data_IF_244449921898
#
_entry.id   IF_244449921898
#
_cell.length_a   1.000
_cell.length_b   1.000
_cell.length_c   1.000
_cell.angle_alpha   90.00
_cell.angle_beta   90.00
_cell.angle_gamma   90.00
#
_symmetry.space_group_name_H-M   'P 1'
#
loop_
_entity.id
_entity.type
_entity.pdbx_description
1 polymer ?
#
# COMPACT_ATOMS: atom_id res chain seq x y z
N UNK A 1 15.27 43.51 -10.55
CA UNK A 1 13.92 43.51 -9.15
C UNK A 1 12.61 42.99 -9.98
N UNK A 2 12.67 41.63 -10.08
CA UNK A 2 11.14 41.11 -10.51
C UNK A 2 10.42 41.08 -9.51
N UNK A 3 9.30 41.92 -9.57
CA UNK A 3 8.19 41.65 -8.58
C UNK A 3 7.86 40.75 -8.10
N UNK A 4 7.44 40.22 -6.73
CA UNK A 4 7.15 39.37 -6.48
C UNK A 4 5.76 39.32 -7.32
N UNK A 5 5.61 37.93 -7.50
CA UNK A 5 4.18 37.87 -7.92
C UNK A 5 3.10 37.53 -7.09
N UNK A 6 2.48 38.30 -6.97
CA UNK A 6 1.07 37.74 -5.68
C UNK A 6 0.18 36.92 -6.19
N UNK A 7 0.29 36.51 -4.71
CA UNK A 7 -0.17 35.23 -3.85
C UNK A 7 -1.43 34.56 -4.84
N UNK A 8 -2.38 35.53 -5.67
CA UNK A 8 -3.59 35.37 -6.10
C UNK A 8 -2.50 34.85 -7.74
N UNK A 9 -1.79 35.28 -8.14
CA UNK A 9 -1.19 34.55 -9.30
C UNK A 9 -0.57 33.27 -9.44
N UNK A 10 -0.24 32.66 -8.46
CA UNK A 10 0.54 31.66 -8.54
C UNK A 10 0.19 30.36 -9.36
N UNK A 11 -1.62 30.23 -9.76
CA UNK A 11 -2.37 29.77 -10.58
C UNK A 11 -2.70 30.11 -11.54
N UNK A 12 -2.23 31.55 -11.80
CA UNK A 12 -3.06 32.59 -13.31
C UNK A 12 -2.78 32.45 -14.48
N UNK A 13 -1.49 31.41 -14.26
CA UNK A 13 -0.91 30.99 -15.76
C UNK A 13 -1.28 29.99 -16.11
N UNK A 14 -1.87 29.23 -15.46
CA UNK A 14 -2.21 27.49 -15.34
C UNK A 14 -3.39 27.69 -15.67
N UNK A 15 -3.85 26.88 -16.82
CA UNK A 15 -4.90 26.40 -17.70
C UNK A 15 -5.56 24.95 -17.10
N UNK A 16 -6.72 24.64 -16.51
CA UNK A 16 -7.12 23.86 -15.95
C UNK A 16 -7.33 22.36 -17.29
N UNK A 17 -7.31 21.51 -16.90
CA UNK A 17 -7.40 20.22 -18.43
C UNK A 17 -8.45 20.58 -18.81
N UNK A 18 -9.44 20.46 -20.35
CA UNK A 18 -10.28 20.43 -20.89
C UNK A 18 -11.54 19.43 -20.44
N UNK A 19 -11.09 18.29 -20.29
CA UNK A 19 -11.57 17.32 -19.48
C UNK A 19 -11.52 16.57 -18.31
N UNK A 20 -12.32 16.69 -17.34
CA UNK A 20 -11.54 15.62 -15.98
C UNK A 20 -11.96 16.60 -15.11
N UNK A 21 -11.18 16.22 -13.74
CA UNK A 21 -11.61 17.19 -12.19
C UNK A 21 -10.09 17.70 -12.25
N UNK A 22 -10.60 19.13 -11.87
CA UNK A 22 -8.97 19.67 -11.61
C UNK A 22 -9.36 19.56 -10.18
N UNK A 23 -7.69 19.04 -9.35
CA UNK A 23 -7.70 19.25 -8.11
C UNK A 23 -7.45 20.83 -6.95
N UNK A 24 -6.94 21.70 -7.99
CA UNK A 24 -6.85 23.10 -7.85
C UNK A 24 -7.87 24.26 -7.35
N UNK A 25 -8.04 23.98 -9.12
CA UNK A 25 -9.05 25.20 -9.62
C UNK A 25 -10.71 24.48 -9.91
N UNK A 26 -11.59 25.26 -9.60
CA UNK A 26 -13.24 24.96 -9.63
C UNK A 26 -13.53 25.29 -11.00
N UNK A 27 -14.67 24.49 -11.51
CA UNK A 27 -15.35 24.70 -12.48
C UNK A 27 -15.55 26.60 -12.93
N UNK A 28 -15.54 27.21 -11.67
CA UNK A 28 -15.89 28.96 -11.70
C UNK A 28 -14.77 29.43 -12.08
N UNK A 29 -13.43 28.67 -12.22
CA UNK A 29 -12.27 29.23 -12.39
C UNK A 29 -11.48 29.65 -10.81
N UNK A 30 -11.68 29.61 -10.07
CA UNK A 30 -11.82 30.21 -8.93
C UNK A 30 -10.47 28.63 -8.18
N UNK A 31 -9.72 28.95 -7.23
CA UNK A 31 -8.55 28.36 -6.54
C UNK A 31 -10.27 27.17 -5.54
N UNK A 32 -10.05 25.94 -5.15
CA UNK A 32 -10.86 25.45 -4.06
C UNK A 32 -10.21 25.52 -3.09
N UNK A 33 -11.03 25.61 -1.61
CA UNK A 33 -10.63 25.99 -0.45
C UNK A 33 -9.34 25.75 0.10
N UNK A 34 -9.74 24.13 0.11
CA UNK A 34 -8.23 23.61 0.47
C UNK A 34 -7.09 23.80 -0.16
N UNK A 35 -6.96 24.62 -1.60
CA UNK A 35 -5.93 24.78 -1.99
C UNK A 35 -5.62 26.17 -1.87
N UNK A 36 -6.66 26.67 -0.96
CA UNK A 36 -5.69 28.78 -0.77
C UNK A 36 -4.47 28.82 -0.06
N UNK A 37 -4.73 28.03 1.31
CA UNK A 37 -3.27 28.04 2.16
C UNK A 37 -2.14 27.58 0.98
N UNK A 38 -2.41 26.57 0.46
CA UNK A 38 -1.12 26.23 -0.21
C UNK A 38 -0.68 27.35 -1.12
N UNK A 39 -1.63 27.45 -2.07
CA UNK A 39 -1.30 28.84 -3.02
C UNK A 39 -0.79 30.21 -2.80
N UNK A 40 -1.59 30.50 -1.43
CA UNK A 40 -0.60 31.78 -1.27
C UNK A 40 0.41 31.89 -0.30
N UNK A 41 0.46 30.38 0.31
CA UNK A 41 2.21 30.00 0.86
C UNK A 41 3.18 29.97 -0.06
N UNK A 42 3.04 29.09 -1.12
CA UNK A 42 3.58 28.97 -2.09
C UNK A 42 3.85 29.74 -3.25
N UNK A 43 2.94 30.20 -3.56
CA UNK A 43 3.21 31.26 -4.28
C UNK A 43 3.30 32.96 -3.98
N UNK A 44 3.52 33.15 -3.12
CA UNK A 44 4.18 34.19 -2.26
C UNK A 44 5.89 33.93 -2.43
N UNK A 45 6.10 32.71 -2.63
CA UNK A 45 8.10 32.35 -2.68
C UNK A 45 8.62 33.29 -4.07
N UNK A 46 9.44 33.71 -3.90
CA UNK A 46 10.04 34.21 -5.44
C UNK A 46 10.56 32.95 -6.11
N UNK A 47 10.36 32.77 -7.61
CA UNK A 47 10.63 32.02 -8.72
C UNK A 47 11.79 31.10 -8.39
N UNK A 48 12.77 32.00 -8.15
CA UNK A 48 14.30 31.73 -7.81
C UNK A 48 13.93 30.55 -6.64
N UNK A 49 13.64 30.52 -6.01
CA UNK A 49 13.47 30.01 -4.58
C UNK A 49 13.11 28.83 -4.61
N UNK A 50 11.57 28.84 -5.29
CA UNK A 50 10.66 27.59 -5.82
C UNK A 50 12.03 26.54 -6.45
N UNK A 51 12.46 27.14 -7.11
CA UNK A 51 13.57 26.43 -8.47
C UNK A 51 14.84 25.99 -7.44
N UNK A 52 15.20 26.43 -6.74
CA UNK A 52 16.46 26.24 -5.74
C UNK A 52 15.59 25.46 -4.56
N UNK A 53 14.64 25.38 -4.38
CA UNK A 53 14.04 24.12 -3.18
C UNK A 53 13.91 23.03 -4.11
N UNK A 54 13.02 22.89 -5.24
CA UNK A 54 13.20 21.97 -6.72
C UNK A 54 14.57 21.07 -7.07
N UNK A 55 15.57 21.91 -7.00
CA UNK A 55 16.84 21.50 -7.08
C UNK A 55 17.55 21.07 -5.80
N UNK A 56 17.50 21.32 -4.60
CA UNK A 56 18.10 20.80 -3.48
C UNK A 56 17.07 19.60 -3.31
N UNK A 57 15.76 19.73 -3.43
CA UNK A 57 15.33 18.50 -3.41
C UNK A 57 15.28 16.81 -3.97
N UNK A 58 15.67 17.27 -5.89
CA UNK A 58 16.30 16.50 -6.53
C UNK A 58 17.89 16.18 -6.09
N UNK A 59 18.14 16.93 -4.99
CA UNK A 59 19.80 16.52 -4.86
C UNK A 59 19.50 15.52 -3.47
N UNK A 60 18.47 15.81 -2.75
CA UNK A 60 18.28 14.93 -1.15
C UNK A 60 17.92 13.93 -1.93
N UNK A 61 17.26 13.86 -2.63
CA UNK A 61 16.19 12.27 -3.73
C UNK A 61 17.65 11.35 -3.65
N UNK A 62 19.01 11.97 -4.50
CA UNK A 62 20.23 11.24 -4.44
C UNK A 62 21.07 11.06 -3.36
N UNK A 63 21.12 11.98 -2.66
CA UNK A 63 22.01 11.80 -1.37
C UNK A 63 21.54 10.24 -0.43
N UNK A 64 19.88 10.71 -0.29
CA UNK A 64 19.27 9.11 0.83
C UNK A 64 19.67 8.32 0.14
N UNK A 65 19.88 8.14 -1.36
CA UNK A 65 19.65 6.99 -2.74
C UNK A 65 18.01 6.58 -2.41
N UNK A 66 17.07 7.53 -2.48
CA UNK A 66 15.93 6.98 -2.81
C UNK A 66 16.32 6.95 -4.44
N UNK A 67 15.44 5.22 -4.45
CA UNK A 67 15.84 5.10 -6.08
C UNK A 67 14.66 3.66 -5.92
N UNK A 68 13.79 3.25 -7.09
CA UNK A 68 12.96 2.50 -7.13
C UNK A 68 13.86 1.85 -8.24
N UNK A 69 14.28 0.58 -7.89
CA UNK A 69 14.90 -0.62 -8.62
C UNK A 69 16.21 0.24 -8.43
N UNK A 70 17.04 0.04 -7.35
CA UNK A 70 18.53 0.40 -6.91
C UNK A 70 19.77 -0.66 -8.13
N UNK A 71 18.80 -1.33 -8.67
CA UNK A 71 19.88 -2.48 -9.54
C UNK A 71 19.70 -2.32 -11.08
N UNK A 72 19.04 -1.85 -11.61
CA UNK A 72 18.55 -1.37 -12.47
C UNK A 72 19.86 -1.06 -13.48
N UNK A 73 19.54 -1.59 -14.87
CA UNK A 73 20.60 -1.71 -15.91
C UNK A 73 20.98 0.61 -15.87
N UNK A 74 22.88 0.55 -16.52
CA UNK A 74 22.66 2.08 -16.92
C UNK A 74 22.05 2.10 -17.55
N UNK A 75 21.29 3.06 -17.99
CA UNK A 75 20.70 4.03 -18.93
C UNK A 75 18.87 3.78 -18.65
N UNK A 76 18.74 2.18 -17.90
CA UNK A 76 17.01 1.93 -17.76
C UNK A 76 16.81 2.62 -16.43
N UNK A 77 17.59 2.99 -15.38
CA UNK A 77 17.28 3.36 -13.62
C UNK A 77 16.28 4.83 -14.00
N UNK A 78 15.26 4.91 -14.33
CA UNK A 78 14.42 6.42 -13.28
C UNK A 78 14.91 6.40 -12.15
N UNK A 79 15.67 7.75 -12.33
CA UNK A 79 15.74 8.40 -10.68
C UNK A 79 14.31 8.50 -10.07
N UNK A 80 13.93 8.58 -9.08
CA UNK A 80 12.92 8.51 -7.81
C UNK A 80 12.93 10.57 -8.10
N UNK A 81 11.50 10.96 -8.68
CA UNK A 81 10.94 11.95 -8.91
C UNK A 81 10.02 12.34 -7.89
N UNK A 82 10.46 13.65 -7.22
CA UNK A 82 9.29 14.22 -6.41
C UNK A 82 9.24 15.71 -6.66
N UNK A 83 7.92 16.01 -7.19
CA UNK A 83 7.64 17.10 -7.06
C UNK A 83 7.46 18.18 -5.72
N UNK A 84 7.39 19.21 -5.87
CA UNK A 84 7.11 20.52 -4.84
C UNK A 84 5.53 20.51 -4.41
N UNK A 85 4.62 20.30 -5.44
CA UNK A 85 3.49 21.04 -5.42
C UNK A 85 2.58 19.09 -5.37
N UNK A 86 2.43 18.98 -4.48
CA UNK A 86 1.35 17.67 -3.82
C UNK A 86 0.18 17.90 -4.14
N UNK A 87 -0.29 16.56 -4.18
CA UNK A 87 -2.07 16.60 -4.40
C UNK A 87 -2.56 17.19 -2.87
N UNK A 88 -3.16 18.08 -2.73
CA UNK A 88 -3.65 18.31 -1.57
C UNK A 88 -5.36 17.84 -1.55
N UNK A 89 -5.47 17.35 -0.60
CA UNK A 89 -6.59 16.68 0.04
C UNK A 89 -7.12 16.97 1.51
N UNK A 90 -8.63 17.26 1.30
CA UNK A 90 -9.14 18.33 2.12
C UNK A 90 -9.44 17.32 3.61
N UNK A 91 -9.09 18.02 4.55
CA UNK A 91 -10.14 17.00 5.61
C UNK A 91 -11.31 16.38 5.57
N UNK A 92 -12.26 16.97 5.52
CA UNK A 92 -13.43 16.23 5.30
C UNK A 92 -13.93 15.54 3.60
N UNK A 93 -12.67 15.50 2.97
CA UNK A 93 -12.65 14.65 1.84
C UNK A 93 -11.48 13.06 2.36
N UNK A 94 -10.94 13.41 3.27
CA UNK A 94 -10.10 12.73 3.94
C UNK A 94 -10.84 11.42 4.54
N UNK A 95 -12.01 11.84 5.79
CA UNK A 95 -12.72 11.37 6.01
C UNK A 95 -13.45 10.45 5.64
N UNK A 96 -13.90 10.98 4.49
CA UNK A 96 -14.82 9.69 3.94
C UNK A 96 -14.00 8.76 2.62
N UNK A 97 -12.77 9.50 2.36
CA UNK A 97 -11.65 8.30 1.79
C UNK A 97 -11.57 6.95 2.80
N UNK A 98 -11.02 7.85 3.91
CA UNK A 98 -10.92 6.63 4.86
C UNK A 98 -11.49 5.80 5.03
N UNK A 99 -13.01 6.23 5.51
CA UNK A 99 -14.04 5.27 6.04
C UNK A 99 -14.57 4.30 4.69
N UNK A 100 -14.44 4.13 3.57
CA UNK A 100 -14.25 4.23 2.24
C UNK A 100 -13.01 2.72 2.27
N UNK A 101 -12.20 3.47 2.51
CA UNK A 101 -10.59 2.43 2.63
C UNK A 101 -10.81 1.53 3.81
N UNK A 102 -11.08 1.52 4.91
CA UNK A 102 -11.43 1.03 6.16
C UNK A 102 -12.70 -0.26 5.75
N UNK A 103 -13.92 0.63 5.50
CA UNK A 103 -14.59 -0.66 4.80
C UNK A 103 -14.27 -1.60 3.50
N UNK A 104 -13.02 -1.29 2.73
CA UNK A 104 -12.56 -2.43 1.75
C UNK A 104 -11.82 -2.97 2.21
N UNK A 105 -10.98 -2.65 3.16
CA UNK A 105 -9.62 -3.71 3.95
C UNK A 105 -10.85 -4.60 4.84
N UNK A 106 -11.76 -4.34 5.27
CA UNK A 106 -12.56 -5.37 6.02
C UNK A 106 -13.22 -6.08 5.31
N UNK A 107 -13.93 -5.91 4.39
CA UNK A 107 -14.09 -6.61 3.15
C UNK A 107 -13.75 -7.57 2.45
N UNK A 108 -12.23 -6.97 2.00
CA UNK A 108 -11.16 -8.33 1.48
C UNK A 108 -10.76 -9.06 2.71
N UNK A 109 -11.10 -8.71 4.10
CA UNK A 109 -10.67 -9.52 5.16
C UNK A 109 -11.86 -10.69 5.26
N UNK A 110 -12.75 -10.58 5.20
CA UNK A 110 -13.86 -11.33 5.05
C UNK A 110 -13.92 -12.42 3.85
N UNK A 111 -13.82 -11.51 2.82
CA UNK A 111 -13.91 -12.54 1.60
C UNK A 111 -12.06 -13.86 1.70
N UNK A 112 -11.51 -13.12 2.19
CA UNK A 112 -10.32 -13.74 2.28
C UNK A 112 -10.25 -15.19 3.14
N UNK A 113 -10.78 -14.70 4.08
CA UNK A 113 -11.49 -15.27 5.40
C UNK A 113 -12.44 -16.53 4.96
N UNK A 114 -13.68 -16.18 3.88
CA UNK A 114 -14.18 -17.12 3.05
C UNK A 114 -13.70 -18.39 2.11
N UNK A 115 -13.20 -17.43 1.34
CA UNK A 115 -12.55 -18.17 0.49
C UNK A 115 -11.72 -19.83 0.92
N UNK A 116 -10.58 -19.15 2.23
CA UNK A 116 -9.87 -19.84 2.63
C UNK A 116 -10.54 -20.79 3.59
N UNK A 117 -11.87 -20.91 4.22
CA UNK A 117 -12.42 -21.21 5.19
C UNK A 117 -13.62 -22.26 4.47
N UNK A 118 -14.66 -21.23 4.91
CA UNK A 118 -16.16 -22.08 4.97
C UNK A 118 -16.64 -22.03 3.39
N UNK A 119 -16.13 -21.22 2.55
CA UNK A 119 -16.43 -20.98 1.24
C UNK A 119 -17.85 -20.30 0.59
N UNK A 120 -18.57 -19.96 1.72
CA UNK A 120 -20.09 -19.93 1.25
C UNK A 120 -20.23 -18.57 0.60
N UNK A 121 -19.39 -18.04 -0.07
CA UNK A 121 -19.69 -16.50 -1.24
C UNK A 121 -19.79 -17.79 -2.45
N UNK A 122 -18.89 -19.11 -2.76
CA UNK A 122 -18.77 -19.72 -3.88
C UNK A 122 -19.98 -20.45 -3.73
N UNK A 123 -20.78 -21.11 -2.46
CA UNK A 123 -21.48 -22.24 -2.41
C UNK A 123 -22.93 -21.35 -2.90
N UNK A 124 -23.04 -20.05 -2.34
CA UNK A 124 -23.93 -19.68 -2.87
C UNK A 124 -24.12 -18.61 -3.83
N UNK A 125 -23.54 -19.21 -4.78
CA UNK A 125 -22.80 -18.47 -6.36
C UNK A 125 -23.16 -16.74 -6.00
N UNK A 126 -22.86 -15.76 -5.29
CA UNK A 126 -22.25 -14.84 -5.40
C UNK A 126 -20.92 -14.26 -5.54
N UNK A 127 -20.32 -15.67 -5.32
CA UNK A 127 -18.58 -15.15 -6.28
C UNK A 127 -18.79 -16.89 -7.43
N UNK A 128 -18.17 -16.74 -8.87
CA UNK A 128 -18.09 -17.58 -9.48
C UNK A 128 -16.96 -18.95 -9.17
N UNK A 129 -17.74 -19.61 -9.11
CA UNK A 129 -15.68 -20.88 -8.13
C UNK A 129 -14.91 -21.14 -9.12
N UNK A 130 -15.39 -20.79 -10.52
CA UNK A 130 -13.94 -20.58 -11.42
C UNK A 130 -13.20 -19.53 -11.10
N UNK A 131 -13.55 -18.54 -10.83
CA UNK A 131 -13.19 -17.11 -10.76
C UNK A 131 -11.83 -17.35 -9.14
N UNK A 132 -12.20 -18.13 -8.30
CA UNK A 132 -11.04 -18.39 -7.50
C UNK A 132 -9.99 -19.72 -8.02
N UNK A 133 -10.58 -20.75 -8.29
CA UNK A 133 -9.75 -21.85 -8.57
C UNK A 133 -9.67 -22.15 -9.47
N UNK A 134 -10.15 -21.05 -10.30
CA UNK A 134 -8.27 -21.39 -11.43
C UNK A 134 -7.42 -20.12 -11.44
N UNK A 135 -7.75 -19.07 -10.33
CA UNK A 135 -6.80 -18.70 -9.70
C UNK A 135 -5.35 -19.01 -9.49
N UNK A 136 -4.10 -18.51 -9.90
CA UNK A 136 -2.81 -19.17 -9.18
C UNK A 136 -2.56 -18.57 -8.32
N UNK A 137 -3.30 -17.50 -7.68
CA UNK A 137 -3.35 -16.70 -6.58
C UNK A 137 -3.31 -17.61 -5.15
N UNK A 138 -4.82 -18.63 -5.32
CA UNK A 138 -5.46 -19.48 -4.60
C UNK A 138 -4.56 -20.11 -4.46
N UNK A 139 -3.55 -20.45 -2.87
CA UNK A 139 -2.74 -21.29 -2.70
C UNK A 139 -3.55 -22.13 -1.64
N UNK A 140 -3.72 -23.43 -2.43
CA UNK A 140 -4.33 -24.28 -1.73
C UNK A 140 -3.62 -25.33 -0.68
N UNK A 141 -2.66 -25.00 -0.41
CA UNK A 141 -1.53 -25.15 0.42
C UNK A 141 -1.82 -24.17 2.24
N UNK A 142 -2.30 -23.42 1.65
CA UNK A 142 -2.85 -22.01 2.85
C UNK A 142 -4.09 -22.61 3.28
N UNK A 143 -5.06 -23.80 2.89
CA UNK A 143 -6.60 -23.37 3.01
C UNK A 143 -6.84 -24.09 4.92
N UNK A 144 -7.97 -23.73 5.41
CA UNK A 144 -8.48 -23.82 6.49
C UNK A 144 -7.19 -22.86 7.48
N UNK A 145 -6.92 -21.60 7.66
CA UNK A 145 -6.30 -21.12 8.52
C UNK A 145 -6.80 -20.83 9.79
N UNK A 146 -5.51 -20.98 10.89
CA UNK A 146 -6.37 -20.82 12.26
C UNK A 146 -7.04 -19.80 12.02
N UNK A 147 -8.24 -19.63 12.99
CA UNK A 147 -8.68 -18.37 13.31
C UNK A 147 -7.84 -17.45 14.04
N UNK A 148 -7.60 -16.47 12.74
CA UNK A 148 -6.85 -14.84 13.42
C UNK A 148 -8.25 -13.79 13.19
N UNK A 149 -7.73 -12.66 14.28
CA UNK A 149 -8.91 -11.60 14.21
C UNK A 149 -9.04 -10.95 12.56
N UNK A 150 -7.61 -10.76 12.06
CA UNK A 150 -7.10 -10.54 10.11
C UNK A 150 -6.35 -11.60 9.46
N UNK A 151 -6.34 -11.92 8.61
CA UNK A 151 -5.63 -12.06 7.14
C UNK A 151 -5.06 -11.06 6.74
N UNK A 152 -5.93 -10.14 6.22
CA UNK A 152 -5.13 -8.69 5.94
C UNK A 152 -5.13 -7.85 6.63
N UNK A 153 -3.78 -7.01 7.13
CA UNK A 153 -3.39 -5.89 8.61
C UNK A 153 -2.62 -5.03 7.55
N UNK A 154 -2.13 -5.25 6.52
CA UNK A 154 -1.97 -4.16 5.00
C UNK A 154 -2.80 -4.19 4.13
N UNK A 155 -3.11 -2.86 4.27
CA UNK A 155 -3.93 -3.16 2.70
C UNK A 155 -3.36 -1.73 2.01
N UNK A 156 -3.69 -1.34 0.32
CA UNK A 156 -3.39 0.00 0.29
C UNK A 156 -4.48 -0.56 -0.84
N UNK A 157 -4.88 0.92 -1.85
CA UNK A 157 -5.74 0.83 -3.27
C UNK A 157 -4.89 1.80 -3.96
N UNK A 158 -5.58 1.27 -5.32
CA UNK A 158 -5.23 2.65 -6.11
C UNK A 158 -6.03 3.38 -6.26
N UNK A 159 -6.08 4.64 -6.08
CA UNK A 159 -7.16 5.60 -6.58
C UNK A 159 -7.18 6.40 -7.58
N UNK A 160 -8.27 7.14 -8.29
CA UNK A 160 -8.47 7.61 -9.20
C UNK A 160 -9.99 8.83 -9.31
N UNK A 161 -9.21 9.90 -9.21
CA UNK A 161 -10.77 10.89 -9.81
C UNK A 161 -12.05 10.55 -10.50
N UNK A 162 -12.69 10.39 -10.97
CA UNK A 162 -13.50 10.92 -12.00
C UNK A 162 -13.64 12.20 -12.37
N UNK A 163 -14.71 11.83 -13.65
CA UNK A 163 -14.64 13.76 -14.06
C UNK A 163 -16.11 14.35 -13.41
N UNK A 164 -16.24 13.66 -12.74
CA UNK A 164 -17.24 14.31 -11.72
C UNK A 164 -16.65 14.69 -10.19
N UNK A 165 -15.40 14.31 -10.35
CA UNK A 165 -14.70 14.50 -8.62
C UNK A 165 -14.47 13.26 -7.82
N UNK A 166 -15.51 12.45 -7.99
CA UNK A 166 -15.75 11.08 -7.36
C UNK A 166 -14.49 10.50 -7.41
N UNK A 167 -14.19 9.96 -6.04
CA UNK A 167 -12.82 8.69 -5.78
C UNK A 167 -13.23 7.27 -6.72
N UNK A 168 -12.89 6.94 -6.81
CA UNK A 168 -12.97 5.34 -7.70
C UNK A 168 -11.97 4.65 -7.45
N UNK A 169 -12.27 3.45 -7.03
CA UNK A 169 -10.69 2.49 -6.22
C UNK A 169 -10.61 1.69 -7.88
N UNK A 170 -9.17 1.86 -7.99
CA UNK A 170 -8.83 1.11 -9.71
C UNK A 170 -8.09 -0.24 -9.04
N UNK A 171 -7.73 -0.15 -8.35
CA UNK A 171 -6.52 -1.67 -7.52
C UNK A 171 -6.60 -1.58 -6.10
N UNK A 172 -6.40 -2.87 -6.07
CA UNK A 172 -5.93 -3.50 -4.21
C UNK A 172 -4.87 -3.90 -4.50
N UNK A 173 -4.44 -3.68 -3.23
CA UNK A 173 -2.89 -4.38 -2.77
C UNK A 173 -3.29 -4.99 -1.38
N UNK A 174 -3.53 -6.41 -1.35
CA UNK A 174 -3.71 -6.84 0.22
C UNK A 174 -2.64 -7.90 0.18
N UNK A 175 -1.79 -8.26 -0.79
CA UNK A 175 -0.80 -9.46 -0.37
C UNK A 175 0.57 -9.08 -0.26
N UNK A 176 1.18 -7.97 -0.70
CA UNK A 176 2.27 -7.58 0.02
C UNK A 176 2.63 -5.99 -0.49
N UNK A 177 1.47 -5.11 0.25
CA UNK A 177 1.14 -3.82 0.16
C UNK A 177 2.68 -2.76 0.21
N UNK A 178 3.59 -2.83 -1.06
CA UNK A 178 4.16 -2.13 -1.68
C UNK A 178 4.80 -0.88 -1.68
N UNK A 179 6.08 0.17 -1.39
CA UNK A 179 5.61 1.43 -1.36
C UNK A 179 6.29 2.05 -0.18
N UNK A 180 5.25 1.79 0.91
CA UNK A 180 5.18 2.30 2.35
C UNK A 180 6.47 3.20 2.60
N UNK A 181 7.79 3.06 2.11
CA UNK A 181 8.52 3.53 3.00
C UNK A 181 9.17 5.23 1.90
N UNK A 182 8.06 5.16 0.72
CA UNK A 182 8.67 5.91 -0.22
C UNK A 182 7.61 7.21 0.28
N UNK A 183 6.59 7.38 0.52
CA UNK A 183 5.77 8.14 1.10
C UNK A 183 6.36 8.78 2.35
N UNK A 184 6.96 7.90 3.12
CA UNK A 184 7.63 8.36 4.13
C UNK A 184 8.46 9.14 4.18
N UNK A 185 9.68 8.71 3.04
CA UNK A 185 10.81 9.52 3.02
C UNK A 185 10.59 10.78 2.18
N UNK A 186 9.60 11.03 1.35
CA UNK A 186 8.71 12.22 0.46
C UNK A 186 8.92 13.09 1.26
N UNK A 187 7.79 12.66 2.52
CA UNK A 187 6.77 13.61 3.79
C UNK A 187 8.48 14.39 4.49
N UNK A 188 9.42 13.40 4.49
CA UNK A 188 10.22 13.67 5.36
C UNK A 188 11.28 14.47 4.77
N UNK A 189 11.42 14.74 3.24
CA UNK A 189 12.57 15.60 2.35
C UNK A 189 11.10 16.67 2.19
N UNK A 190 10.20 16.90 1.86
CA UNK A 190 8.82 17.98 2.10
C UNK A 190 8.85 18.54 2.99
N UNK A 191 8.56 18.21 4.55
CA UNK A 191 8.88 18.79 5.56
C UNK A 191 10.38 19.54 5.76
N UNK A 192 11.16 19.01 5.48
CA UNK A 192 12.90 19.90 5.35
C UNK A 192 12.49 20.72 4.56
N UNK A 193 11.83 21.10 3.29
CA UNK A 193 11.74 21.82 2.34
C UNK A 193 10.56 23.02 2.31
N UNK A 194 9.43 22.32 2.56
CA UNK A 194 8.51 22.98 2.48
C UNK A 194 7.52 23.34 4.23
N UNK A 195 8.29 23.32 5.19
CA UNK A 195 7.93 23.30 6.70
C UNK A 195 6.97 24.55 7.18
N UNK A 196 7.10 25.63 5.74
CA UNK A 196 6.53 26.79 5.86
C UNK A 196 5.04 26.40 5.56
N UNK A 197 4.70 25.72 4.37
CA UNK A 197 3.45 25.29 3.71
C UNK A 197 2.95 24.34 4.55
N UNK A 198 3.62 23.39 5.01
CA UNK A 198 3.19 22.48 5.79
C UNK A 198 2.18 22.85 7.18
N UNK A 199 3.16 23.75 7.82
CA UNK A 199 2.19 24.69 8.76
C UNK A 199 0.68 25.74 8.38
N UNK A 200 1.30 26.43 7.10
CA UNK A 200 0.08 26.77 6.61
C UNK A 200 -1.33 26.24 6.17
N UNK A 201 -1.16 25.30 5.68
CA UNK A 201 -2.12 23.97 5.46
C UNK A 201 -1.96 22.76 6.51
N UNK A 202 -1.78 23.36 7.61
CA UNK A 202 -2.02 22.25 8.42
C UNK A 202 -1.84 20.58 8.42
N UNK A 203 -0.68 20.36 7.85
CA UNK A 203 -0.90 19.04 6.83
C UNK A 203 -1.26 18.07 8.07
N UNK A 204 -1.27 17.13 7.99
CA UNK A 204 -1.56 15.58 9.03
C UNK A 204 0.06 14.96 9.05
N UNK A 205 0.16 15.02 10.42
CA UNK A 205 1.16 13.73 10.15
C UNK A 205 1.49 12.57 10.02
N UNK A 206 2.63 12.09 9.57
CA UNK A 206 2.11 10.30 9.57
C UNK A 206 2.73 9.56 10.76
N UNK A 207 3.74 10.42 10.84
CA UNK A 207 4.47 9.84 11.96
C UNK A 207 3.88 9.65 13.47
N UNK A 208 2.64 9.82 14.10
CA UNK A 208 1.63 9.12 15.01
C UNK A 208 1.28 7.90 14.85
N UNK A 209 0.73 8.02 13.24
CA UNK A 209 0.25 6.28 12.66
C UNK A 209 0.80 5.66 12.60
N UNK A 210 2.13 5.25 11.96
CA UNK A 210 3.18 4.68 11.90
C UNK A 210 4.01 4.26 13.63
N UNK A 211 3.78 5.13 15.02
CA UNK A 211 4.26 4.78 15.69
C UNK A 211 2.56 4.26 16.85
N UNK A 212 1.08 4.29 16.37
CA UNK A 212 0.40 3.22 16.65
C UNK A 212 0.64 2.17 15.94
N UNK A 213 0.65 2.02 14.87
CA UNK A 213 1.02 0.55 14.00
C UNK A 213 1.92 0.06 15.00
N UNK A 214 2.96 0.32 15.01
CA UNK A 214 4.27 -0.15 16.08
C UNK A 214 3.74 -0.83 17.27
N UNK A 215 3.03 0.16 18.03
CA UNK A 215 2.44 0.15 19.01
C UNK A 215 1.26 -1.21 19.52
N UNK A 216 0.50 -1.11 18.20
CA UNK A 216 -0.39 -2.30 18.42
C UNK A 216 0.24 -3.85 17.80
N UNK A 217 1.48 -3.50 16.99
CA UNK A 217 2.35 -4.72 16.44
C UNK A 217 2.65 -5.04 17.97
N UNK A 218 3.39 -4.47 18.91
CA UNK A 218 4.03 -4.89 20.33
C UNK A 218 3.23 -5.66 21.53
N UNK A 219 1.95 -4.98 21.03
CA UNK A 219 0.34 -5.87 21.89
C UNK A 219 0.05 -6.94 21.54
N UNK A 220 0.22 -7.21 20.42
CA UNK A 220 -0.06 -8.66 20.01
C UNK A 220 0.98 -9.58 20.04
N UNK A 221 1.78 -9.40 20.49
CA UNK A 221 3.29 -10.48 21.05
C UNK A 221 3.06 -10.80 22.67
N UNK A 222 2.81 -11.95 23.31
CA UNK A 222 2.65 -11.83 24.67
C UNK A 222 4.44 -12.04 25.02
N UNK A 223 5.33 -11.23 24.63
CA UNK A 223 6.79 -10.84 24.94
C UNK A 223 7.02 -9.57 25.19
N UNK A 224 8.10 -9.48 26.50
CA UNK A 224 8.81 -7.92 26.53
C UNK A 224 9.46 -7.02 25.65
N UNK A 225 10.73 -8.82 24.87
CA UNK A 225 11.48 -7.87 23.95
C UNK A 225 11.42 -9.11 22.64
N UNK A 226 9.94 -8.89 21.78
CA UNK A 226 9.58 -9.70 20.35
C UNK A 226 10.74 -9.32 19.08
N UNK A 227 11.07 -10.47 18.99
CA UNK A 227 11.92 -9.92 17.33
C UNK A 227 10.79 -10.12 16.19
N UNK A 228 10.81 -8.80 16.03
CA UNK A 228 9.77 -8.49 14.83
C UNK A 228 10.70 -8.67 13.39
N UNK A 229 10.67 -8.79 12.19
CA UNK A 229 11.40 -9.08 11.21
C UNK A 229 10.48 -8.65 10.03
N UNK A 230 11.02 -8.04 9.28
CA UNK A 230 10.56 -7.61 7.75
C UNK A 230 11.24 -8.45 6.80
N UNK A 231 10.86 -9.67 5.76
CA UNK A 231 11.07 -9.96 5.03
C UNK A 231 10.96 -9.71 3.55
N UNK A 232 11.99 -9.69 2.93
CA UNK A 232 12.21 -8.33 1.58
C UNK A 232 13.17 -10.08 0.49
N UNK A 233 12.67 -9.60 -0.12
CA UNK A 233 13.16 -10.52 -1.74
C UNK A 233 15.24 -10.50 -1.44
N UNK A 234 15.13 -9.44 -1.32
CA UNK A 234 16.62 -8.94 -0.89
C UNK A 234 16.53 -7.75 -2.35
N UNK A 235 17.96 -6.97 -2.11
CA UNK A 235 18.65 -5.75 -3.00
C UNK A 235 18.26 -5.42 -4.30
N UNK A 236 18.05 -6.75 -4.74
CA UNK A 236 17.77 -6.39 -6.44
C UNK A 236 16.19 -6.35 -6.65
N UNK A 237 15.53 -6.48 -5.66
CA UNK A 237 14.09 -5.81 -5.60
C UNK A 237 14.16 -4.33 -5.92
N UNK A 238 12.73 -4.49 -6.73
CA UNK A 238 12.63 -2.53 -7.39
C UNK A 238 11.93 -1.93 -5.68
N UNK A 239 11.50 -2.38 -4.85
CA UNK A 239 11.01 -1.60 -3.76
C UNK A 239 12.25 -1.99 -2.69
N UNK A 240 13.26 -2.42 -3.14
CA UNK A 240 14.26 -2.87 -1.94
C UNK A 240 14.42 -1.20 -1.09
N UNK A 241 14.97 -0.47 -1.68
CA UNK A 241 14.92 1.07 -0.79
C UNK A 241 13.37 1.10 0.35
N UNK A 242 12.27 0.88 0.14
CA UNK A 242 11.03 0.62 0.44
C UNK A 242 11.27 -0.21 1.84
N UNK A 243 11.75 -0.94 1.54
CA UNK A 243 11.65 -2.20 2.42
C UNK A 243 12.66 -2.03 3.61
N UNK A 244 13.75 -1.66 3.07
CA UNK A 244 14.95 -1.18 3.97
C UNK A 244 14.41 -0.07 4.75
N UNK A 245 14.25 1.10 4.19
CA UNK A 245 13.51 2.33 4.61
C UNK A 245 12.43 2.37 6.37
N UNK A 246 11.31 1.60 5.63
CA UNK A 246 10.49 1.29 6.41
C UNK A 246 11.30 0.42 7.90
N UNK A 247 11.83 -0.89 7.52
CA UNK A 247 12.76 -1.42 8.56
C UNK A 247 13.18 -0.52 9.41
N UNK A 248 14.01 0.52 8.97
CA UNK A 248 14.71 0.94 9.70
C UNK A 248 13.80 1.95 10.56
N UNK A 249 12.75 2.97 9.76
CA UNK A 249 12.17 3.49 10.52
C UNK A 249 10.96 2.94 11.62
N UNK A 250 10.65 1.37 11.26
CA UNK A 250 10.39 1.17 12.73
C UNK A 250 11.05 0.20 13.67
N UNK A 251 12.67 -0.06 13.20
CA UNK A 251 13.07 -0.31 14.15
C UNK A 251 13.05 -1.82 13.82
N UNK A 252 12.45 -2.67 12.93
CA UNK A 252 12.57 -4.39 12.52
C UNK A 252 13.65 -4.23 12.22
N UNK A 253 14.17 -5.97 11.87
CA UNK A 253 15.06 -6.66 11.03
C UNK A 253 14.27 -6.70 10.01
N UNK A 254 15.96 -6.38 8.98
CA UNK A 254 15.35 -6.61 7.82
C UNK A 254 16.20 -7.60 6.90
N UNK A 255 15.26 -8.93 6.96
CA UNK A 255 16.19 -10.57 6.28
C UNK A 255 15.47 -10.69 4.98
N UNK A 256 16.33 -11.46 4.55
CA UNK A 256 16.04 -12.67 3.18
C UNK A 256 15.71 -14.25 3.75
N UNK A 257 15.15 -14.98 3.26
CA UNK A 257 14.60 -15.82 3.56
C UNK A 257 15.92 -16.80 4.03
N UNK A 258 16.93 -16.41 2.90
CA UNK A 258 18.21 -17.43 3.78
C UNK A 258 18.62 -16.76 4.98
N UNK A 259 18.68 -15.95 5.53
CA UNK A 259 18.83 -15.53 7.06
C UNK A 259 17.51 -16.39 8.20
N UNK A 260 16.98 -16.97 7.29
CA UNK A 260 15.95 -17.63 8.17
C UNK A 260 16.42 -19.06 8.05
N UNK A 261 15.45 -19.91 9.34
CA UNK A 261 15.78 -21.27 9.02
C UNK A 261 14.11 -21.55 10.23
N UNK A 262 13.47 -22.70 9.54
CA UNK A 262 12.30 -23.12 10.22
C UNK A 262 12.63 -24.48 11.18
N UNK A 263 12.34 -24.59 12.24
CA UNK A 263 12.85 -25.94 13.31
C UNK A 263 11.42 -26.06 13.88
N UNK A 264 11.01 -27.34 13.66
CA UNK A 264 9.47 -27.71 13.92
C UNK A 264 8.77 -26.70 13.51
N UNK A 265 7.82 -25.89 14.30
CA UNK A 265 7.26 -25.15 14.46
C UNK A 265 6.95 -23.84 14.14
N UNK A 266 8.76 -23.64 14.29
CA UNK A 266 9.02 -22.46 14.67
C UNK A 266 10.00 -21.32 13.70
N UNK A 267 10.07 -20.09 13.15
CA UNK A 267 10.70 -20.25 12.46
C UNK A 267 11.87 -18.75 13.03
N UNK A 268 13.26 -19.27 12.80
CA UNK A 268 14.25 -18.33 13.64
C UNK A 268 15.15 -17.51 12.80
N UNK A 269 15.81 -16.68 13.19
CA UNK A 269 16.82 -15.70 12.62
C UNK A 269 18.34 -16.22 12.92
N UNK A 270 18.88 -16.54 11.73
CA UNK A 270 20.21 -16.89 11.90
C UNK A 270 20.90 -15.30 12.23
N UNK A 271 21.84 -15.51 13.46
CA UNK A 271 22.45 -14.34 14.12
C UNK A 271 24.15 -15.08 14.27
N UNK A 272 25.07 -14.31 14.81
CA UNK A 272 26.64 -14.43 14.64
C UNK A 272 26.58 -15.34 16.13
N UNK A 273 25.43 -15.00 17.17
CA UNK A 273 25.22 -15.72 18.65
C UNK A 273 24.47 -16.73 18.42
N UNK A 274 23.92 -17.28 17.38
CA UNK A 274 23.12 -18.22 16.91
C UNK A 274 21.39 -18.25 16.40
N UNK A 275 20.61 -19.03 16.88
CA UNK A 275 19.19 -18.99 16.15
C UNK A 275 18.66 -18.20 17.35
N UNK A 276 18.33 -16.94 16.87
CA UNK A 276 16.88 -16.32 17.79
C UNK A 276 15.24 -16.48 16.84
N UNK A 277 14.85 -16.77 17.92
CA UNK A 277 12.99 -16.86 17.97
C UNK A 277 12.55 -15.69 17.15
N UNK A 278 11.74 -15.86 15.87
CA UNK A 278 10.92 -14.81 15.48
C UNK A 278 9.77 -14.77 16.15
N UNK A 279 8.61 -14.01 16.51
CA UNK A 279 7.57 -14.07 16.80
C UNK A 279 6.95 -13.13 15.47
N UNK A 280 6.78 -12.34 15.04
CA UNK A 280 6.49 -12.11 13.90
C UNK A 280 7.34 -11.47 12.25
N UNK A 281 6.68 -12.01 11.62
CA UNK A 281 7.63 -11.62 10.21
C UNK A 281 6.31 -10.81 9.22
N UNK A 282 6.56 -9.30 8.82
CA UNK A 282 6.18 -8.73 8.09
C UNK A 282 6.64 -9.11 6.44
N UNK A 283 5.45 -9.84 5.72
CA UNK A 283 6.76 -10.02 4.22
C UNK A 283 6.18 -8.85 3.60
N UNK A 284 7.50 -8.76 2.58
CA UNK A 284 7.18 -8.19 1.26
C UNK A 284 7.92 -8.93 0.27
N UNK A 285 7.30 -10.02 0.30
CA UNK A 285 7.54 -11.23 -0.54
C UNK A 285 6.39 -11.82 -1.06
N UNK A 286 5.72 -12.18 -2.63
CA UNK A 286 4.77 -12.89 -2.75
C UNK A 286 4.53 -14.13 -2.18
N UNK A 287 3.61 -14.72 -1.66
CA UNK A 287 3.04 -15.67 -0.64
C UNK A 287 3.22 -16.98 -1.55
N UNK A 288 3.40 -17.16 -3.03
CA UNK A 288 3.81 -18.13 -3.14
C UNK A 288 5.65 -18.59 -3.74
N UNK A 289 5.87 -17.71 -3.30
CA UNK A 289 7.35 -17.30 -3.35
C UNK A 289 8.14 -18.01 -1.84
N UNK A 290 7.15 -17.66 -1.01
CA UNK A 290 7.53 -17.70 0.46
C UNK A 290 7.86 -19.61 1.25
N UNK A 291 7.72 -20.36 0.23
CA UNK A 291 8.11 -21.69 0.65
C UNK A 291 8.35 -22.83 -0.60
N UNK A 292 9.71 -23.21 -1.15
CA UNK A 292 9.71 -24.14 -2.06
C UNK A 292 9.13 -25.16 -2.10
N UNK A 293 8.90 -25.54 -0.88
CA UNK A 293 8.68 -27.19 -0.93
C UNK A 293 7.25 -27.43 -0.70
N UNK A 294 6.49 -26.50 -0.20
CA UNK A 294 4.74 -26.36 -0.50
C UNK A 294 3.90 -25.21 -1.37
N UNK A 295 4.76 -24.36 -1.74
CA UNK A 295 4.16 -23.40 -3.11
C UNK A 295 5.12 -23.89 -4.24
N UNK A 296 5.99 -22.59 -4.70
CA UNK A 296 6.49 -22.80 -5.60
C UNK A 296 7.94 -22.85 -5.25
N UNK A 297 8.13 -24.17 -6.18
CA UNK A 297 9.49 -24.93 -6.25
C UNK A 297 10.80 -24.12 -6.44
N UNK A 298 10.43 -22.89 -7.33
CA UNK A 298 11.02 -22.18 -7.87
C UNK A 298 11.05 -20.54 -6.59
N UNK A 299 10.47 -20.47 -5.76
CA UNK A 299 10.05 -19.82 -5.12
C UNK A 299 11.39 -20.05 -3.61
N UNK A 300 12.47 -19.04 -3.92
CA UNK A 300 13.18 -18.89 -2.90
C UNK A 300 13.58 -17.74 -1.90
N UNK A 301 12.54 -16.96 -1.95
CA UNK A 301 12.30 -16.07 -0.72
C UNK A 301 12.09 -15.81 -0.11
N UNK A 302 11.15 -17.13 0.98
CA UNK A 302 11.33 -17.38 2.27
C UNK A 302 12.06 -18.90 2.59
N UNK A 303 11.85 -19.03 3.87
CA UNK A 303 12.83 -20.82 4.96
C UNK A 303 11.27 -21.61 3.92
N UNK A 304 12.87 -22.32 3.93
CA UNK A 304 11.61 -23.70 3.44
C UNK A 304 11.08 -24.43 4.81
N UNK A 305 9.80 -24.81 4.90
CA UNK A 305 8.90 -25.02 5.98
C UNK A 305 7.84 -24.04 6.48
N UNK A 306 7.86 -22.50 5.51
CA UNK A 306 7.40 -21.65 6.50
C UNK A 306 5.57 -21.88 6.60
N UNK A 307 5.52 -22.62 5.52
CA UNK A 307 3.67 -23.38 5.60
C UNK A 307 3.24 -23.52 6.78
N UNK A 308 4.24 -24.98 7.00
CA UNK A 308 4.03 -25.95 8.05
C UNK A 308 4.07 -25.05 9.58
N UNK A 309 5.02 -24.49 9.26
CA UNK A 309 4.68 -23.71 10.79
C UNK A 309 4.06 -22.43 10.99
N UNK A 310 3.27 -22.05 9.90
CA UNK A 310 2.24 -21.30 9.97
C UNK A 310 0.74 -22.15 10.64
N UNK A 311 1.17 -23.22 9.80
CA UNK A 311 -0.60 -24.12 10.55
C UNK A 311 -0.49 -24.26 12.06
N UNK A 312 1.01 -24.27 12.59
CA UNK A 312 1.07 -23.92 14.11
C UNK A 312 0.46 -22.78 14.59
N UNK A 313 0.82 -21.18 13.71
CA UNK A 313 0.93 -20.09 14.51
C UNK A 313 0.66 -19.36 13.39
N UNK A 314 -0.31 -19.30 12.97
CA UNK A 314 -0.58 -17.58 11.92
C UNK A 314 -0.32 -16.16 12.33
N UNK A 315 -0.28 -16.37 13.64
CA UNK A 315 0.39 -14.89 14.16
C UNK A 315 1.65 -14.50 13.71
N UNK A 316 2.03 -15.16 13.09
CA UNK A 316 3.72 -15.19 12.75
C UNK A 316 3.68 -14.16 11.70
N UNK A 317 2.96 -14.48 10.71
CA UNK A 317 3.26 -13.59 9.39
C UNK A 317 1.97 -12.64 8.92
N UNK A 318 2.53 -11.76 8.55
CA UNK A 318 1.52 -10.46 7.99
C UNK A 318 1.81 -10.16 6.69
N UNK A 319 1.08 -10.01 5.68
CA UNK A 319 -0.11 -10.55 5.34
C UNK A 319 -0.04 -12.18 5.33
N UNK A 320 -1.86 -12.42 5.04
CA UNK A 320 -1.41 -14.26 5.30
C UNK A 320 -1.25 -14.55 3.35
N UNK A 321 -0.66 -15.77 3.40
CA UNK A 321 0.49 -15.96 1.97
C UNK A 321 -0.94 -16.26 0.87
N UNK A 322 -1.75 -16.67 1.12
CA UNK A 322 -3.21 -16.67 0.14
C UNK A 322 -3.21 -15.28 -0.24
N UNK A 323 -3.36 -14.47 0.47
CA UNK A 323 -4.10 -12.53 0.31
C UNK A 323 -4.48 -11.92 -1.10
N UNK A 324 -3.43 -12.49 -2.11
CA UNK A 324 -3.39 -12.34 -3.02
C UNK A 324 -4.51 -12.60 -3.75
N UNK A 325 -5.47 -13.45 -4.04
CA UNK A 325 -6.49 -13.92 -4.43
C UNK A 325 -7.29 -13.13 -4.29
N UNK A 326 -7.88 -12.33 -3.18
CA UNK A 326 -8.35 -11.09 -3.25
C UNK A 326 -8.49 -9.51 -4.20
N UNK A 327 -6.87 -9.70 -4.66
CA UNK A 327 -6.54 -8.53 -6.14
C UNK A 327 -6.88 -8.61 -7.11
N UNK A 328 -7.46 -10.33 -7.37
CA UNK A 328 -8.72 -10.49 -8.68
C UNK A 328 -9.48 -9.93 -9.14
N UNK A 329 -8.93 -8.95 -9.85
CA UNK A 329 -9.79 -7.76 -10.49
C UNK A 329 -11.43 -8.48 -11.03
N UNK A 330 -11.06 -9.98 -11.34
CA UNK A 330 -12.58 -10.83 -11.90
C UNK A 330 -13.84 -10.45 -10.38
N UNK A 331 -13.36 -9.99 -9.35
CA UNK A 331 -14.20 -10.05 -8.44
C UNK A 331 -15.27 -8.40 -8.25
N UNK A 332 -14.63 -7.49 -8.75
CA UNK A 332 -15.26 -5.96 -9.14
C UNK A 332 -16.93 -6.25 -9.43
N UNK A 333 -17.22 -6.98 -10.20
CA UNK A 333 -18.73 -7.03 -10.09
C UNK A 333 -19.60 -7.48 -9.21
N UNK A 334 -18.91 -8.70 -8.57
CA UNK A 334 -19.69 -9.06 -7.24
C UNK A 334 -19.58 -8.25 -6.39
N UNK A 335 -18.13 -7.62 -5.98
CA UNK A 335 -17.90 -6.75 -4.72
C UNK A 335 -19.62 -5.89 -4.04
N UNK A 336 -20.46 -5.24 -4.39
CA UNK A 336 -21.82 -4.96 -4.17
C UNK A 336 -22.39 -5.55 -3.42
N UNK A 337 -22.64 -7.08 -4.10
CA UNK A 337 -23.33 -8.09 -3.51
C UNK A 337 -23.05 -8.52 -2.39
N UNK A 338 -21.40 -8.98 -2.66
CA UNK A 338 -20.11 -9.44 -1.39
C UNK A 338 -20.28 -8.27 -0.38
N UNK A 339 -20.43 -7.07 -0.56
CA UNK A 339 -20.21 -6.23 0.61
C UNK A 339 -21.64 -6.35 1.49
N UNK A 340 -23.05 -6.25 1.06
CA UNK A 340 -24.08 -6.09 1.18
C UNK A 340 -24.15 -7.84 2.26
N UNK A 341 -23.71 -8.88 1.95
CA UNK A 341 -23.84 -9.93 2.42
C UNK A 341 -22.92 -10.14 3.61
N UNK A 342 -21.67 -9.82 3.67
CA UNK A 342 -20.98 -10.17 4.38
C UNK A 342 -20.37 -8.47 5.64
N UNK A 343 -20.93 -7.18 5.34
CA UNK A 343 -21.15 -6.25 6.10
C UNK A 343 -22.12 -5.62 6.30
N UNK A 344 -23.19 -6.29 5.54
CA UNK A 344 -24.80 -5.80 5.80
C UNK A 344 -24.41 -3.93 5.45
N UNK A 345 -23.68 -3.51 4.05
CA UNK A 345 -23.83 -2.44 3.96
C UNK A 345 -23.57 -2.47 2.31
N UNK A 346 -23.70 -0.60 1.90
CA UNK A 346 -23.18 -0.55 0.50
C UNK A 346 -21.79 -0.43 0.60
N UNK A 347 -20.93 -0.40 -0.45
CA UNK A 347 -19.64 0.42 -0.41
C UNK A 347 -19.79 1.78 -0.68
N UNK A 348 -18.64 2.03 -0.34
CA UNK A 348 -18.61 3.81 0.11
C UNK A 348 -17.94 4.34 -0.90
N UNK A 349 -16.86 3.68 -1.30
CA UNK A 349 -15.78 3.93 -2.92
C UNK A 349 -16.41 3.11 -3.63
N UNK A 350 -16.55 3.17 -4.69
CA UNK A 350 -16.94 2.32 -6.27
C UNK A 350 -15.74 2.22 -6.80
N UNK A 351 -16.20 1.10 -7.76
CA UNK A 351 -14.76 1.46 -8.44
C UNK A 351 -15.77 1.43 -9.84
N UNK A 352 -14.62 1.93 -11.24
CA UNK A 352 -15.15 1.98 -12.44
C UNK A 352 -16.00 0.77 -13.14
N UNK A 353 -17.10 1.12 -13.71
CA UNK A 353 -17.57 -0.09 -14.32
C UNK A 353 -16.93 -1.32 -15.11
N UNK A 354 -16.63 -2.63 -14.64
CA UNK A 354 -16.13 -3.64 -15.26
C UNK A 354 -16.80 -4.82 -15.04
N UNK A 355 -16.35 -5.19 -15.94
CA UNK A 355 -17.29 -6.80 -16.40
C UNK A 355 -16.46 -8.30 -16.49
N UNK A 356 -16.43 -9.13 -15.90
CA UNK A 356 -15.41 -10.28 -15.77
C UNK A 356 -15.58 -10.99 -17.09
N UNK A 357 -14.66 -10.95 -18.05
CA UNK A 357 -15.87 -12.05 -19.30
C UNK A 357 -15.65 -13.17 -19.09
N UNK A 358 -15.51 -13.92 -18.35
CA UNK A 358 -15.84 -15.42 -17.63
C UNK A 358 -17.16 -15.43 -17.89
N UNK A 359 -17.94 -14.58 -17.85
CA UNK A 359 -19.26 -14.27 -17.93
C UNK A 359 -19.52 -14.09 -19.02
N UNK A 360 -20.59 -15.08 -19.40
CA UNK A 360 -21.04 -15.42 -21.26
C UNK A 360 -22.00 -14.05 -21.00
N UNK A 361 -22.13 -13.31 -20.40
CA UNK A 361 -23.23 -11.99 -20.63
C UNK A 361 -22.41 -10.92 -20.73
N UNK A 362 -21.33 -10.63 -20.04
CA UNK A 362 -20.24 -10.12 -19.98
C UNK A 362 -19.75 -9.87 -21.78
N UNK A 363 -19.40 -11.32 -22.37
CA UNK A 363 -18.84 -11.49 -23.51
C UNK A 363 -19.13 -10.37 -25.11
N UNK A 364 -20.58 -10.30 -24.58
CA UNK A 364 -21.82 -9.29 -25.99
C UNK A 364 -21.53 -8.08 -26.04
N UNK A 365 -20.52 -7.66 -25.06
CA UNK A 365 -19.84 -6.07 -25.00
C UNK A 365 -18.51 -5.94 -25.56
N UNK A 366 -17.71 -7.13 -26.17
CA UNK A 366 -16.56 -6.88 -26.65
C UNK A 366 -16.65 -7.57 -27.74
#
# INVERSE_FOLDING_TARGET
MTNPIPPEDFLASYTPPAHGFDEAVGADGAVRAHWKAFSETFGALPAEEQFQRQERLRRLVRENGIAHDLFAEPGSRQPWSIDLIPIVISSEEWVQLERGLVQRASLYDLIAKDFYGAQTLLRSGKVPPRLVFSDPAFLHACREPKPEKHLINFFAADLIRDTSGAWRIIDIHAETPAGVGFPLANRFLHGQLMGDVFRACRTLRLAPHFQQFQTELLQRIERDDPLITLLTPGPRHEDYFSHAYLSRYLGFQLVEGGDLRVIGSRVYMKTLEGLKPIDLIIRCVQGSHCDPLELDPNGYAGPVGLVQALRRNQRLLMNFLGASVVENRGLAPHLQQVARSLLGQDLILHEPHRRWLGDMEARVYV
#
